data_IF_210999549470
#
_entry.id   IF_210999549470
#
_cell.length_a   1.000
_cell.length_b   1.000
_cell.length_c   1.000
_cell.angle_alpha   90.00
_cell.angle_beta   90.00
_cell.angle_gamma   90.00
#
_symmetry.space_group_name_H-M   'P 1'
#
loop_
_entity.id
_entity.type
_entity.pdbx_description
1 polymer ?
#
# COMPACT_ATOMS: atom_id res chain seq x y z
N UNK A 1 -27.07 -17.17 -1.54
CA UNK A 1 -26.02 -16.88 -1.16
C UNK A 1 -25.09 -16.30 -2.53
N UNK A 2 -24.61 -15.84 -3.75
CA UNK A 2 -23.67 -15.79 -4.72
C UNK A 2 -22.30 -16.29 -4.14
N UNK A 3 -21.90 -17.16 -4.31
CA UNK A 3 -20.47 -18.09 -4.04
C UNK A 3 -19.26 -17.27 -5.21
N UNK A 4 -18.22 -17.02 -4.25
CA UNK A 4 -16.81 -16.00 -4.34
C UNK A 4 -15.99 -16.66 -4.49
N UNK A 5 -15.03 -16.91 -5.87
CA UNK A 5 -13.48 -17.54 -5.37
C UNK A 5 -12.50 -16.62 -5.81
N UNK A 6 -12.49 -16.29 -4.43
CA UNK A 6 -10.34 -15.36 -4.48
C UNK A 6 -9.57 -16.02 -4.73
N UNK A 7 -8.63 -15.54 -5.64
CA UNK A 7 -7.42 -16.48 -5.32
C UNK A 7 -6.35 -15.71 -5.78
N UNK A 8 -5.07 -16.40 -4.91
CA UNK A 8 -4.06 -15.48 -5.25
C UNK A 8 -2.58 -16.45 -5.25
N UNK A 9 -1.76 -16.38 -6.46
CA UNK A 9 -0.24 -17.08 -6.23
C UNK A 9 0.63 -16.57 -5.48
N UNK A 10 0.76 -15.88 -4.90
CA UNK A 10 1.99 -14.61 -4.37
C UNK A 10 1.01 -14.58 -3.21
N UNK A 11 0.05 -13.68 -2.90
CA UNK A 11 -0.02 -12.96 -1.54
C UNK A 11 -0.30 -14.44 -0.79
N UNK A 12 0.19 -13.77 0.39
CA UNK A 12 -0.20 -14.43 1.59
C UNK A 12 -1.44 -14.56 2.22
N UNK A 13 -1.91 -15.37 2.85
CA UNK A 13 -3.23 -15.58 2.79
C UNK A 13 -4.03 -14.38 4.06
N UNK A 14 -3.17 -13.69 4.97
CA UNK A 14 -2.91 -12.74 5.67
C UNK A 14 -2.53 -11.06 5.29
N UNK A 15 -2.76 -10.98 3.78
CA UNK A 15 -2.17 -10.21 2.73
C UNK A 15 -3.24 -8.90 3.68
N UNK A 16 -3.39 -8.19 3.53
CA UNK A 16 -4.07 -6.51 4.26
C UNK A 16 -5.05 -6.45 3.11
N UNK A 17 -5.25 -6.26 2.25
CA UNK A 17 -5.93 -5.54 1.16
C UNK A 17 -6.95 -7.06 0.63
N UNK A 18 -5.88 -8.60 0.40
CA UNK A 18 -6.82 -9.88 -0.29
C UNK A 18 -7.47 -10.41 0.84
N UNK A 19 -7.15 -10.30 1.84
CA UNK A 19 -8.39 -10.98 3.06
C UNK A 19 -8.62 -10.39 4.18
N UNK A 20 -8.01 -9.30 4.69
CA UNK A 20 -8.44 -8.21 5.74
C UNK A 20 -9.16 -7.03 5.01
N UNK A 21 -9.58 -6.77 4.18
CA UNK A 21 -10.24 -5.87 3.32
C UNK A 21 -11.07 -6.38 2.70
N UNK A 22 -10.74 -7.03 1.48
CA UNK A 22 -11.83 -7.54 0.49
C UNK A 22 -12.26 -8.73 0.48
N UNK A 23 -11.81 -10.03 1.31
CA UNK A 23 -12.51 -11.57 1.50
C UNK A 23 -13.50 -11.02 2.81
N UNK A 24 -13.10 -10.23 3.74
CA UNK A 24 -13.55 -10.09 4.73
C UNK A 24 -14.66 -9.07 4.93
N UNK A 25 -14.68 -8.37 3.77
CA UNK A 25 -15.69 -7.38 3.60
C UNK A 25 -17.07 -8.23 2.74
N UNK A 26 -16.59 -8.55 1.48
CA UNK A 26 -17.17 -9.42 0.99
C UNK A 26 -18.53 -10.79 2.00
N UNK A 27 -17.43 -11.48 2.76
CA UNK A 27 -18.28 -12.31 3.31
C UNK A 27 -19.35 -11.75 4.36
N UNK A 28 -18.94 -10.44 5.09
CA UNK A 28 -19.49 -9.76 5.45
C UNK A 28 -21.08 -8.85 4.76
N UNK A 29 -20.59 -8.63 3.58
CA UNK A 29 -21.95 -8.08 2.72
C UNK A 29 -22.74 -9.84 2.21
N UNK A 30 -22.61 -10.79 2.73
CA UNK A 30 -23.36 -12.44 2.95
C UNK A 30 -23.35 -12.95 1.07
N UNK A 31 -21.76 -12.86 0.85
CA UNK A 31 -20.90 -13.40 -0.24
C UNK A 31 -20.70 -14.71 0.76
N UNK A 32 -20.76 -16.20 0.11
CA UNK A 32 -19.94 -17.35 0.55
C UNK A 32 -18.28 -17.44 0.08
N UNK A 33 -17.89 -16.76 0.73
CA UNK A 33 -16.35 -16.52 0.22
C UNK A 33 -15.28 -17.57 0.60
N UNK A 34 -14.66 -18.10 -0.53
CA UNK A 34 -13.88 -19.28 -0.23
C UNK A 34 -12.58 -18.73 -1.32
N UNK A 35 -11.09 -18.45 0.01
CA UNK A 35 -10.13 -17.23 -0.55
C UNK A 35 -9.24 -18.77 -0.53
N UNK A 36 -8.31 -18.71 -1.78
CA UNK A 36 -6.56 -19.36 -1.95
C UNK A 36 -6.20 -18.69 -1.80
N UNK A 37 -4.52 -18.93 -1.17
CA UNK A 37 -3.92 -18.05 -0.63
C UNK A 37 -2.30 -18.50 -0.39
N UNK A 38 -1.31 -17.83 -0.58
CA UNK A 38 -0.26 -18.91 -0.08
C UNK A 38 0.07 -18.59 1.04
N UNK A 39 0.65 -19.29 2.02
CA UNK A 39 0.91 -19.69 4.04
C UNK A 39 2.00 -20.61 3.91
N UNK A 40 3.31 -19.84 4.75
CA UNK A 40 4.66 -20.74 4.86
C UNK A 40 4.61 -20.93 5.99
N UNK A 41 4.21 -20.51 7.49
CA UNK A 41 3.91 -21.23 8.55
C UNK A 41 2.68 -20.74 9.18
N UNK A 42 1.85 -20.35 8.85
CA UNK A 42 0.35 -20.24 9.68
C UNK A 42 -0.51 -20.14 9.26
N UNK A 43 -1.41 -21.42 9.46
CA UNK A 43 -2.91 -21.91 8.53
C UNK A 43 -3.66 -20.49 9.54
N UNK A 44 -4.88 -20.31 8.36
CA UNK A 44 -5.92 -19.27 8.97
C UNK A 44 -6.65 -20.52 10.46
N UNK A 45 -6.95 -20.15 11.63
CA UNK A 45 -7.22 -20.64 12.25
C UNK A 45 -9.21 -20.16 13.08
N UNK A 46 -9.11 -18.93 12.07
CA UNK A 46 -9.92 -17.89 12.57
C UNK A 46 -11.56 -18.51 11.84
N UNK A 47 -12.51 -18.14 12.30
CA UNK A 47 -14.12 -18.38 12.15
C UNK A 47 -14.92 -17.48 11.92
N UNK A 48 -14.44 -16.78 10.52
CA UNK A 48 -15.22 -15.30 9.96
C UNK A 48 -17.06 -16.20 9.22
N UNK A 49 -17.91 -15.73 9.67
CA UNK A 49 -19.07 -16.37 8.48
C UNK A 49 -18.78 -16.45 7.58
N UNK A 50 -19.30 -17.08 6.78
CA UNK A 50 -18.99 -17.08 5.31
C UNK A 50 -17.71 -16.94 4.80
N UNK A 51 -16.93 -16.78 4.99
CA UNK A 51 -15.30 -16.96 4.77
C UNK A 51 -14.84 -17.99 4.80
N UNK A 52 -14.06 -18.84 4.12
CA UNK A 52 -13.38 -19.87 3.68
C UNK A 52 -12.01 -19.44 3.48
N UNK A 53 -10.77 -19.73 4.06
CA UNK A 53 -9.60 -19.98 3.59
C UNK A 53 -8.67 -21.40 3.75
N UNK A 54 -8.15 -21.42 2.12
CA UNK A 54 -7.53 -22.01 1.87
C UNK A 54 -5.90 -22.31 1.12
N UNK A 55 -5.03 -22.72 2.60
CA UNK A 55 -3.83 -22.05 2.01
C UNK A 55 -2.97 -23.32 1.40
N UNK A 56 -2.05 -22.93 0.55
CA UNK A 56 -0.79 -23.64 -0.39
C UNK A 56 0.32 -22.97 0.01
N UNK A 57 1.73 -23.95 -0.30
CA UNK A 57 3.11 -23.54 0.36
C UNK A 57 3.59 -22.70 -1.13
N UNK A 58 4.32 -21.57 -0.75
CA UNK A 58 4.98 -21.19 -1.70
C UNK A 58 5.65 -21.56 -2.51
N UNK A 59 5.43 -21.46 -4.11
CA UNK A 59 6.57 -22.05 -4.53
C UNK A 59 7.53 -21.08 -5.28
N UNK A 60 8.75 -21.32 -5.79
CA UNK A 60 9.91 -20.70 -6.85
C UNK A 60 9.07 -20.24 -7.95
N UNK A 61 9.60 -19.09 -8.59
CA UNK A 61 9.30 -18.60 -9.83
C UNK A 61 8.77 -19.80 -10.76
N UNK A 62 10.38 -20.29 -10.57
CA UNK A 62 10.32 -21.59 -11.78
C UNK A 62 9.23 -22.66 -11.83
N UNK A 63 8.42 -23.02 -10.29
CA UNK A 63 7.47 -23.80 -10.02
C UNK A 63 6.25 -23.19 -10.12
N UNK A 64 5.38 -21.78 -10.28
CA UNK A 64 4.46 -21.52 -10.24
C UNK A 64 3.50 -21.69 -11.16
N UNK A 65 3.91 -22.00 -12.04
CA UNK A 65 2.89 -22.59 -13.38
C UNK A 65 2.28 -23.96 -12.69
N UNK A 66 2.84 -24.51 -12.04
CA UNK A 66 1.57 -25.79 -11.12
C UNK A 66 0.58 -25.27 -10.19
N UNK A 67 1.27 -24.19 -9.47
CA UNK A 67 -0.27 -23.04 -8.51
C UNK A 67 -0.80 -22.43 -9.64
N UNK A 68 -0.45 -22.30 -10.91
CA UNK A 68 -1.96 -21.91 -11.34
C UNK A 68 -2.35 -23.22 -12.23
N UNK A 69 -1.92 -23.76 -12.50
CA UNK A 69 -2.71 -25.22 -13.09
C UNK A 69 -3.71 -25.24 -11.85
N UNK A 70 -3.10 -25.71 -10.90
CA UNK A 70 -4.03 -26.44 -9.62
C UNK A 70 -5.24 -24.74 -9.50
N UNK A 71 -4.99 -23.74 -9.89
CA UNK A 71 -6.17 -22.58 -9.05
C UNK A 71 -7.09 -23.18 -9.78
N UNK A 72 -6.49 -22.89 -11.40
CA UNK A 72 -7.36 -23.48 -12.71
C UNK A 72 -8.23 -24.66 -12.76
N UNK A 73 -7.54 -25.67 -12.31
CA UNK A 73 -8.63 -26.97 -11.62
C UNK A 73 -9.84 -26.68 -10.41
N UNK A 74 -9.42 -26.20 -9.90
CA UNK A 74 -10.23 -25.95 -8.56
C UNK A 74 -11.11 -25.06 -9.10
N UNK A 75 -10.64 -23.79 -9.86
CA UNK A 75 -11.93 -22.80 -10.29
C UNK A 75 -13.02 -23.24 -11.33
N UNK A 76 -12.25 -24.02 -12.13
CA UNK A 76 -13.44 -24.74 -13.00
C UNK A 76 -14.40 -25.87 -12.20
N UNK A 77 -13.73 -26.25 -11.14
CA UNK A 77 -14.87 -27.58 -10.75
C UNK A 77 -15.63 -26.81 -9.78
N UNK A 78 -15.27 -25.66 -9.11
CA UNK A 78 -15.92 -24.86 -8.01
C UNK A 78 -17.75 -24.66 -8.22
N UNK A 79 -18.55 -24.61 -7.57
CA UNK A 79 -19.93 -23.97 -8.10
C UNK A 79 -19.53 -22.20 -7.99
N UNK A 80 -18.59 -21.61 -7.80
CA UNK A 80 -18.43 -20.43 -7.46
C UNK A 80 -19.08 -19.46 -8.61
N UNK A 81 -19.47 -18.34 -8.56
CA UNK A 81 -20.45 -17.94 -9.68
C UNK A 81 -19.40 -16.66 -10.23
N UNK A 82 -18.96 -16.06 -9.18
CA UNK A 82 -17.26 -15.36 -9.26
C UNK A 82 -16.25 -15.82 -8.90
N UNK A 83 -15.21 -14.92 -9.93
CA UNK A 83 -13.81 -15.85 -9.78
C UNK A 83 -13.18 -14.40 -9.99
N UNK A 84 -12.35 -13.55 -8.39
CA UNK A 84 -11.88 -12.75 -8.21
C UNK A 84 -10.47 -13.12 -7.78
N UNK A 85 -9.43 -12.86 -9.01
CA UNK A 85 -7.59 -12.60 -9.00
C UNK A 85 -7.49 -11.38 -8.92
N UNK A 86 -5.88 -11.57 -8.52
CA UNK A 86 -4.99 -10.44 -8.00
C UNK A 86 -3.62 -10.50 -8.73
N UNK A 87 -3.34 -11.64 -8.94
CA UNK A 87 -1.98 -11.56 -9.74
C UNK A 87 -1.98 -12.17 -10.91
N UNK A 88 -1.20 -10.96 -11.73
CA UNK A 88 -1.36 -10.51 -13.25
C UNK A 88 -0.85 -12.17 -14.05
N UNK A 89 -0.32 -12.99 -13.29
CA UNK A 89 0.30 -14.34 -14.08
C UNK A 89 -1.15 -15.22 -14.16
N UNK A 90 -2.07 -14.82 -13.45
CA UNK A 90 -3.47 -15.64 -13.74
C UNK A 90 -4.18 -15.26 -14.25
N UNK A 91 -4.12 -13.73 -15.00
CA UNK A 91 -4.83 -13.63 -15.63
C UNK A 91 -5.58 -14.18 -17.38
N UNK A 92 -4.56 -14.98 -17.61
CA UNK A 92 -4.41 -16.12 -18.97
C UNK A 92 -5.85 -17.02 -18.33
N UNK A 93 -5.37 -18.08 -16.90
CA UNK A 93 -6.31 -18.45 -16.47
C UNK A 93 -7.69 -18.20 -16.46
N UNK A 94 -7.61 -17.03 -15.88
CA UNK A 94 -9.14 -16.29 -15.54
C UNK A 94 -10.01 -16.07 -17.05
N UNK A 95 -8.64 -15.52 -18.04
CA UNK A 95 -9.53 -15.62 -19.13
C UNK A 95 -9.99 -17.14 -20.07
N UNK A 96 -9.35 -18.06 -19.94
CA UNK A 96 -9.98 -19.29 -20.13
C UNK A 96 -11.45 -19.70 -19.23
N UNK A 97 -11.40 -19.55 -17.95
CA UNK A 97 -12.34 -19.70 -17.16
C UNK A 97 -13.72 -18.95 -17.49
N UNK A 98 -13.53 -17.71 -18.35
CA UNK A 98 -14.27 -16.86 -18.71
C UNK A 98 -15.17 -17.18 -19.70
N UNK A 99 -14.20 -17.61 -20.65
CA UNK A 99 -14.30 -18.42 -22.05
C UNK A 99 -14.98 -19.69 -22.33
N UNK A 100 -14.47 -20.13 -21.59
CA UNK A 100 -14.96 -21.50 -21.25
C UNK A 100 -15.73 -22.15 -20.57
N UNK A 101 -15.95 -21.54 -19.59
CA UNK A 101 -16.78 -22.17 -18.01
C UNK A 101 -18.01 -21.13 -17.81
N UNK A 102 -17.76 -20.17 -18.68
CA UNK A 102 -19.26 -18.49 -18.23
C UNK A 102 -18.52 -18.54 -16.55
N UNK A 103 -17.90 -18.39 -16.09
CA UNK A 103 -17.75 -18.01 -14.88
C UNK A 103 -17.65 -16.01 -15.50
N UNK A 104 -17.84 -15.79 -14.02
CA UNK A 104 -17.71 -13.90 -14.38
C UNK A 104 -16.04 -14.26 -13.49
N UNK A 105 -15.91 -13.24 -14.01
CA UNK A 105 -14.23 -12.63 -13.62
C UNK A 105 -14.06 -11.28 -13.10
N UNK A 106 -13.54 -11.03 -12.08
CA UNK A 106 -13.13 -10.10 -11.73
C UNK A 106 -11.61 -9.46 -11.40
N UNK A 107 -10.91 -8.89 -12.40
CA UNK A 107 -9.08 -8.97 -12.00
C UNK A 107 -9.07 -7.24 -10.86
N UNK A 108 -8.30 -7.56 -10.08
CA UNK A 108 -7.56 -6.96 -9.22
C UNK A 108 -6.37 -6.09 -9.42
N UNK A 109 -6.16 -5.47 -9.80
CA UNK A 109 -4.74 -4.73 -10.71
C UNK A 109 -4.18 -4.15 -8.92
N UNK A 110 -2.61 -4.41 -8.68
CA UNK A 110 -2.51 -4.06 -7.58
C UNK A 110 -1.28 -3.25 -7.86
N UNK A 111 -0.77 -3.40 -9.21
CA UNK A 111 0.53 -3.19 -10.36
C UNK A 111 0.33 -3.32 -11.90
N UNK A 112 0.47 -1.74 -12.21
CA UNK A 112 0.93 -1.66 -13.90
C UNK A 112 1.74 -3.02 -13.90
N UNK A 113 1.38 -4.14 -14.68
CA UNK A 113 2.21 -5.14 -14.55
C UNK A 113 3.16 -5.22 -15.95
N UNK A 114 2.91 -4.18 -17.22
CA UNK A 114 3.80 -4.10 -17.84
C UNK A 114 4.85 -3.15 -17.49
N UNK A 115 4.57 -2.01 -16.70
CA UNK A 115 5.61 -0.85 -16.42
C UNK A 115 6.86 -1.76 -15.41
N UNK A 116 6.13 -2.16 -14.61
CA UNK A 116 6.87 -3.18 -13.79
C UNK A 116 7.66 -4.39 -14.94
N UNK A 117 7.62 -4.72 -15.53
CA UNK A 117 8.31 -5.40 -16.29
C UNK A 117 9.06 -4.76 -17.28
N UNK A 118 9.13 -3.68 -17.67
CA UNK A 118 9.89 -2.29 -17.96
C UNK A 118 11.30 -2.11 -16.92
N UNK A 119 10.93 -1.79 -16.16
CA UNK A 119 11.88 -1.77 -14.58
C UNK A 119 12.55 -2.71 -14.73
N UNK A 120 12.09 -4.33 -14.54
CA UNK A 120 12.99 -5.57 -14.48
C UNK A 120 13.98 -5.93 -15.47
N UNK A 121 15.21 -6.11 -14.77
CA UNK A 121 16.75 -6.61 -15.20
C UNK A 121 16.18 -8.25 -15.51
N UNK A 122 15.94 -8.78 -16.47
CA UNK A 122 16.25 -10.57 -16.78
C UNK A 122 17.45 -10.90 -16.59
N UNK A 123 18.15 -11.78 -15.70
CA UNK A 123 19.79 -11.46 -15.66
C UNK A 123 20.35 -10.09 -16.01
N UNK A 124 21.12 -10.05 -17.20
CA UNK A 124 21.73 -8.69 -17.05
C UNK A 124 21.29 -7.63 -17.99
N UNK A 125 19.87 -8.52 -19.00
CA UNK A 125 19.43 -7.97 -19.87
C UNK A 125 17.66 -7.42 -19.61
N UNK A 126 17.30 -6.22 -20.27
CA UNK A 126 16.27 -5.76 -20.15
C UNK A 126 15.71 -6.29 -21.38
N UNK A 127 13.93 -6.48 -20.54
CA UNK A 127 13.01 -7.30 -21.78
C UNK A 127 13.03 -6.30 -22.73
N UNK A 128 12.93 -6.52 -24.54
CA UNK A 128 12.88 -5.96 -25.28
C UNK A 128 11.73 -5.13 -25.62
N UNK A 129 11.70 -4.05 -26.48
CA UNK A 129 10.42 -2.92 -26.70
C UNK A 129 9.29 -3.70 -27.04
N UNK A 130 9.75 -4.53 -28.04
CA UNK A 130 8.53 -5.50 -28.82
C UNK A 130 8.05 -6.29 -28.06
N UNK A 131 8.32 -6.94 -27.55
CA UNK A 131 8.16 -8.25 -25.97
C UNK A 131 7.22 -7.13 -25.34
N UNK A 132 7.35 -6.20 -24.45
CA UNK A 132 6.86 -5.61 -23.52
C UNK A 132 5.16 -4.75 -24.23
N UNK A 133 5.19 -4.66 -25.86
CA UNK A 133 4.20 -4.21 -26.24
C UNK A 133 3.70 -5.38 -26.49
N UNK A 134 4.01 -6.45 -27.13
CA UNK A 134 3.15 -7.52 -26.70
C UNK A 134 2.25 -8.45 -25.34
N UNK A 135 3.32 -8.13 -24.61
CA UNK A 135 2.41 -8.43 -22.82
C UNK A 135 1.31 -7.42 -23.10
N UNK A 136 1.31 -6.07 -23.23
CA UNK A 136 0.70 -5.34 -23.20
C UNK A 136 -0.56 -4.86 -23.60
N UNK A 137 -0.24 -5.64 -25.05
CA UNK A 137 -1.42 -5.65 -25.68
C UNK A 137 -2.30 -7.16 -25.60
N UNK A 138 -1.43 -8.52 -25.01
CA UNK A 138 -2.38 -9.31 -24.87
C UNK A 138 -3.20 -8.83 -23.63
N UNK A 139 -2.34 -8.23 -22.33
CA UNK A 139 -3.21 -8.10 -21.07
C UNK A 139 -4.49 -7.60 -21.49
N UNK A 140 -3.95 -6.01 -22.17
CA UNK A 140 -5.17 -5.17 -22.43
C UNK A 140 -6.75 -5.87 -23.19
N UNK A 141 -6.57 -6.99 -24.14
CA UNK A 141 -7.10 -7.96 -24.68
C UNK A 141 -8.40 -8.81 -24.11
N UNK A 142 -6.80 -9.58 -22.89
CA UNK A 142 -8.10 -10.47 -21.78
C UNK A 142 -8.43 -9.34 -20.81
N UNK A 143 -8.15 -8.27 -20.21
CA UNK A 143 -9.01 -7.29 -19.59
C UNK A 143 -10.22 -7.03 -19.98
N UNK A 144 -10.04 -6.44 -21.34
CA UNK A 144 -11.43 -6.47 -22.15
C UNK A 144 -12.13 -7.26 -22.05
N UNK A 145 -11.72 -8.90 -21.52
CA UNK A 145 -13.11 -9.40 -21.95
C UNK A 145 -13.45 -10.10 -20.21
N UNK A 146 -13.17 -9.77 -19.25
CA UNK A 146 -13.13 -9.18 -17.58
C UNK A 146 -14.81 -9.40 -17.39
N UNK A 147 -15.40 -9.19 -16.60
CA UNK A 147 -16.53 -8.45 -15.87
C UNK A 147 -16.07 -7.42 -15.52
N UNK A 148 -15.30 -7.41 -14.74
CA UNK A 148 -14.56 -6.14 -13.77
C UNK A 148 -13.47 -5.79 -13.85
N UNK A 149 -12.64 -4.54 -13.38
CA UNK A 149 -11.15 -4.78 -13.26
C UNK A 149 -11.44 -3.39 -12.29
N UNK A 150 -10.52 -3.59 -10.90
CA UNK A 150 -10.34 -3.13 -9.70
C UNK A 150 -9.18 -2.31 -9.97
N UNK A 151 -8.53 -1.09 -9.80
CA UNK A 151 -7.23 -0.33 -9.83
C UNK A 151 -7.57 0.24 -8.29
N UNK A 152 -5.96 -0.85 -8.00
CA UNK A 152 -5.87 -0.27 -6.86
C UNK A 152 -5.32 1.23 -6.14
N UNK A 153 -4.93 1.57 -7.42
CA UNK A 153 -4.07 3.58 -8.01
C UNK A 153 -4.59 3.95 -9.06
N UNK A 154 -5.32 5.41 -8.83
CA UNK A 154 -5.60 5.72 -9.76
C UNK A 154 -4.68 6.46 -11.25
N UNK A 155 -3.74 5.84 -11.05
CA UNK A 155 -2.50 5.93 -11.96
C UNK A 155 -2.72 4.88 -13.01
N UNK A 156 -2.91 4.13 -12.87
CA UNK A 156 -3.12 2.70 -13.14
C UNK A 156 -4.17 2.92 -14.15
N UNK A 157 -5.32 3.35 -13.72
CA UNK A 157 -7.02 3.40 -14.51
C UNK A 157 -6.00 4.39 -16.04
N UNK A 158 -5.70 5.09 -15.81
CA UNK A 158 -5.02 5.68 -17.24
C UNK A 158 -4.33 5.13 -18.32
N UNK A 159 -3.56 3.83 -17.99
CA UNK A 159 -3.07 3.41 -19.03
C UNK A 159 -4.47 2.37 -19.68
N UNK A 160 -5.34 2.13 -18.51
CA UNK A 160 -6.48 1.10 -19.41
C UNK A 160 -7.73 1.73 -19.60
N UNK A 161 -7.79 3.36 -19.84
CA UNK A 161 -9.47 4.22 -19.86
C UNK A 161 -10.04 3.41 -21.40
N UNK A 162 -9.57 2.87 -22.37
CA UNK A 162 -9.66 2.45 -23.63
C UNK A 162 -10.74 0.93 -23.69
N UNK A 163 -10.56 0.61 -21.94
CA UNK A 163 -11.33 -0.67 -21.93
C UNK A 163 -12.68 -0.16 -21.52
N UNK A 164 -13.59 -1.19 -22.44
CA UNK A 164 -14.82 -0.74 -22.40
C UNK A 164 -15.53 -2.29 -20.84
N UNK A 165 -14.83 -2.49 -20.66
CA UNK A 165 -14.59 -3.33 -19.32
C UNK A 165 -15.54 -2.36 -18.05
N UNK A 166 -16.19 -2.77 -17.15
CA UNK A 166 -16.48 -1.97 -16.19
C UNK A 166 -15.44 -1.99 -15.30
N UNK A 167 -15.35 -0.69 -15.38
CA UNK A 167 -13.85 -0.60 -14.13
C UNK A 167 -14.28 0.49 -12.47
N UNK A 168 -13.68 0.01 -11.77
CA UNK A 168 -13.70 1.04 -10.67
C UNK A 168 -11.99 0.78 -10.01
N UNK A 169 -12.24 2.42 -8.75
CA UNK A 169 -11.52 2.35 -8.45
C UNK A 169 -11.53 1.68 -7.21
N UNK A 170 -10.92 1.11 -6.44
CA UNK A 170 -10.94 0.79 -4.89
C UNK A 170 -9.62 0.53 -4.23
N UNK A 171 -9.58 1.67 -3.42
CA UNK A 171 -8.28 2.22 -2.90
C UNK A 171 -7.40 1.40 -1.66
N UNK A 172 -6.57 1.26 -1.22
CA UNK A 172 -5.56 0.56 -0.42
C UNK A 172 -5.69 1.65 0.93
N UNK A 173 -6.94 2.32 1.03
CA UNK A 173 -7.11 3.28 2.50
C UNK A 173 -7.13 2.55 3.48
N UNK A 174 -6.69 2.95 5.17
CA UNK A 174 -6.30 2.14 6.09
C UNK A 174 -7.98 2.26 6.71
N UNK A 175 -8.08 1.00 7.56
CA UNK A 175 -10.08 0.63 8.39
C UNK A 175 -9.90 2.49 8.63
N UNK A 176 -11.70 2.65 8.97
CA UNK A 176 -11.81 3.82 9.56
C UNK A 176 -11.46 3.14 11.41
N UNK A 177 -11.05 4.49 11.85
CA UNK A 177 -10.26 4.67 13.42
C UNK A 177 -11.31 5.19 13.69
N UNK A 178 -11.36 4.94 15.26
CA UNK A 178 -12.34 6.19 16.32
C UNK A 178 -11.09 6.93 16.78
N UNK A 179 -11.55 8.18 16.87
CA UNK A 179 -10.75 9.05 17.53
C UNK A 179 -10.08 8.26 18.78
N UNK A 180 -8.73 8.53 19.22
CA UNK A 180 -8.29 8.03 20.24
C UNK A 180 -7.76 9.04 21.14
N UNK A 181 -8.19 9.04 22.62
CA UNK A 181 -7.31 9.91 23.45
C UNK A 181 -5.83 9.49 23.55
N UNK A 182 -5.21 9.06 22.79
CA UNK A 182 -3.43 8.73 23.21
C UNK A 182 -2.65 9.80 23.53
N UNK A 183 -2.02 10.39 24.49
CA UNK A 183 -0.76 11.29 25.07
C UNK A 183 0.13 10.85 24.29
N UNK A 184 0.35 11.68 23.47
CA UNK A 184 1.26 11.99 22.44
C UNK A 184 2.73 11.55 23.43
N UNK A 185 3.53 11.86 22.92
CA UNK A 185 5.23 11.44 23.60
C UNK A 185 5.42 12.95 24.52
N UNK A 186 6.20 12.99 24.91
CA UNK A 186 7.04 14.34 25.46
C UNK A 186 7.67 14.72 25.03
N UNK A 187 8.40 14.22 23.89
CA UNK A 187 9.46 14.57 23.46
C UNK A 187 8.62 14.72 22.06
N UNK A 188 9.13 16.10 20.92
CA UNK A 188 8.63 16.40 19.77
C UNK A 188 8.90 15.02 18.98
N UNK A 189 8.18 14.21 18.85
CA UNK A 189 8.44 12.88 17.91
C UNK A 189 7.83 13.01 16.08
N UNK A 190 9.45 12.78 15.33
CA UNK A 190 8.82 12.58 14.05
C UNK A 190 9.08 10.93 13.99
N UNK A 191 8.28 10.57 12.90
CA UNK A 191 8.04 9.25 12.76
C UNK A 191 7.97 9.33 10.79
N UNK A 192 9.00 8.13 10.63
CA UNK A 192 8.84 7.30 9.16
C UNK A 192 8.66 5.84 9.52
N UNK A 193 7.55 5.00 9.12
CA UNK A 193 7.41 3.19 8.87
C UNK A 193 7.49 2.98 7.42
N UNK A 194 7.70 2.01 7.46
CA UNK A 194 7.90 1.06 5.91
C UNK A 194 9.10 0.75 5.55
N UNK A 195 9.61 0.39 4.12
CA UNK A 195 10.65 -0.36 3.87
C UNK A 195 11.64 0.93 3.74
N UNK A 196 12.67 0.46 4.39
CA UNK A 196 13.99 1.79 4.82
C UNK A 196 14.66 1.60 3.13
N UNK A 197 14.76 2.49 2.56
CA UNK A 197 15.86 2.21 1.31
C UNK A 197 16.09 4.20 1.14
N UNK A 198 17.25 4.15 0.58
CA UNK A 198 18.07 5.76 0.51
C UNK A 198 16.59 5.92 -0.69
N UNK A 199 16.32 5.80 -1.56
CA UNK A 199 15.30 6.80 -2.44
C UNK A 199 13.79 6.84 -1.86
N UNK A 200 13.86 6.54 -0.25
CA UNK A 200 13.03 7.04 0.72
C UNK A 200 12.98 7.42 1.91
N UNK A 201 13.97 8.50 1.44
CA UNK A 201 14.87 9.18 2.22
C UNK A 201 15.24 9.36 3.28
N UNK A 202 15.88 8.25 3.79
CA UNK A 202 16.78 7.68 4.54
C UNK A 202 17.59 8.58 5.34
N UNK A 203 18.91 8.56 4.59
CA UNK A 203 19.63 9.44 4.84
C UNK A 203 19.63 11.34 4.34
N UNK A 204 18.41 11.52 3.88
CA UNK A 204 17.56 12.73 4.49
C UNK A 204 17.36 13.06 5.38
N UNK A 205 16.56 12.02 6.04
CA UNK A 205 15.88 12.04 7.59
C UNK A 205 16.72 11.94 8.54
N UNK A 206 18.04 11.20 8.51
CA UNK A 206 18.98 11.16 9.19
C UNK A 206 20.15 12.41 9.04
N UNK A 207 19.96 13.43 7.84
CA UNK A 207 20.97 14.74 7.93
C UNK A 207 19.43 16.03 8.91
N UNK A 208 18.64 15.92 8.37
CA UNK A 208 17.34 16.48 9.17
C UNK A 208 17.52 16.26 10.73
N UNK A 209 17.84 15.56 11.24
CA UNK A 209 18.01 14.78 12.58
C UNK A 209 19.02 15.72 13.23
N UNK A 210 20.25 15.86 12.46
CA UNK A 210 21.35 16.71 12.60
C UNK A 210 21.28 18.09 12.31
N UNK A 211 20.59 18.47 11.66
CA UNK A 211 20.18 19.92 11.94
C UNK A 211 19.02 20.38 13.12
N UNK A 212 17.85 19.65 12.92
CA UNK A 212 17.68 19.98 14.18
C UNK A 212 17.97 20.07 15.54
N UNK A 213 18.79 19.20 15.68
CA UNK A 213 20.08 18.77 17.07
C UNK A 213 20.45 20.19 16.82
N UNK A 214 21.02 20.79 15.95
CA UNK A 214 22.07 22.45 15.86
C UNK A 214 21.38 22.77 16.19
N UNK A 215 20.39 23.38 15.77
CA UNK A 215 19.08 24.23 16.24
C UNK A 215 18.71 24.11 18.01
N UNK A 216 18.73 23.17 18.54
CA UNK A 216 18.75 23.21 19.84
C UNK A 216 17.40 22.50 20.18
N UNK A 217 16.52 21.64 19.03
CA UNK A 217 15.42 21.16 19.31
C UNK A 217 15.72 20.10 20.28
N UNK A 218 14.31 19.95 20.87
CA UNK A 218 14.10 18.63 21.97
C UNK A 218 13.15 17.77 21.19
N UNK A 219 13.34 16.76 20.55
CA UNK A 219 13.21 16.17 19.44
C UNK A 219 13.63 14.49 20.02
N UNK A 220 12.20 13.59 19.06
CA UNK A 220 13.03 12.16 18.39
C UNK A 220 12.92 11.72 17.47
N UNK A 221 13.13 11.23 16.82
CA UNK A 221 12.97 10.71 15.12
C UNK A 221 12.64 9.32 15.54
N UNK A 222 12.13 8.65 15.02
CA UNK A 222 11.28 7.00 14.98
C UNK A 222 11.86 6.73 13.25
N UNK A 223 12.50 5.86 13.21
CA UNK A 223 11.99 5.06 12.00
C UNK A 223 11.59 3.50 12.22
N UNK A 224 11.11 2.91 11.39
CA UNK A 224 10.60 1.87 11.86
C UNK A 224 10.36 0.99 10.01
N UNK A 225 10.85 -0.06 10.07
CA UNK A 225 10.93 -1.09 9.31
C UNK A 225 12.37 -1.55 9.62
N UNK A 226 12.24 -2.77 8.57
CA UNK A 226 13.65 -3.61 8.42
C UNK A 226 14.80 -2.53 7.55
N UNK A 227 15.66 -2.17 8.10
CA UNK A 227 16.90 -1.57 7.75
C UNK A 227 17.77 -2.92 7.26
N UNK A 228 18.09 -2.61 5.71
CA UNK A 228 19.41 -3.20 5.02
C UNK A 228 20.53 -2.82 6.00
N UNK A 229 21.61 -4.09 5.94
CA UNK A 229 22.71 -3.95 6.62
C UNK A 229 23.83 -2.55 6.40
N UNK A 230 23.42 -2.80 5.54
CA UNK A 230 24.40 -1.37 4.64
C UNK A 230 24.27 0.03 4.92
N UNK A 231 22.87 0.03 5.35
CA UNK A 231 22.28 1.70 5.44
C UNK A 231 22.23 1.59 7.12
N UNK A 232 22.15 0.43 7.99
CA UNK A 232 22.22 -0.19 9.20
C UNK A 232 23.83 0.32 9.68
N UNK A 233 24.57 -0.33 9.02
CA UNK A 233 26.23 0.35 9.31
C UNK A 233 26.56 2.00 8.74
N UNK A 234 26.09 2.17 8.10
CA UNK A 234 26.11 3.80 7.90
C UNK A 234 25.04 4.58 8.70
N UNK A 235 23.85 4.69 9.39
CA UNK A 235 23.17 4.84 9.91
C UNK A 235 23.79 4.97 11.39
N UNK A 236 24.46 3.61 11.89
CA UNK A 236 25.45 4.30 13.43
C UNK A 236 26.34 4.80 13.08
N UNK A 237 27.45 4.98 11.80
CA UNK A 237 28.53 5.90 12.07
C UNK A 237 27.86 6.96 11.96
N UNK A 238 26.40 7.64 11.10
CA UNK A 238 26.38 9.07 11.01
C UNK A 238 26.05 9.16 12.28
N UNK A 239 25.12 8.44 13.06
CA UNK A 239 24.15 8.47 14.45
C UNK A 239 25.96 9.34 15.18
N UNK A 240 26.83 7.99 15.71
CA UNK A 240 27.98 8.30 16.89
C UNK A 240 28.70 9.71 15.82
N UNK A 241 28.60 10.02 15.26
CA UNK A 241 29.57 10.90 14.39
C UNK A 241 28.65 12.37 14.83
N UNK A 242 27.86 12.53 14.90
CA UNK A 242 26.95 13.69 15.36
C UNK A 242 26.09 13.66 16.65
N UNK A 243 26.64 12.76 17.75
CA UNK A 243 25.63 13.03 18.99
C UNK A 243 23.91 12.37 18.68
N UNK A 244 23.71 11.36 18.17
CA UNK A 244 22.02 11.48 17.90
C UNK A 244 21.84 10.51 18.19
N UNK A 245 22.30 9.81 19.32
CA UNK A 245 21.90 8.43 19.91
C UNK A 245 20.80 8.60 20.93
N UNK A 246 20.38 9.74 21.56
CA UNK A 246 19.15 10.51 21.84
C UNK A 246 18.41 10.67 21.40
N UNK A 247 18.22 10.89 19.77
CA UNK A 247 17.52 11.86 18.91
C UNK A 247 16.89 10.45 17.60
N UNK A 248 17.89 9.88 17.03
CA UNK A 248 17.54 9.09 16.65
C UNK A 248 17.09 7.40 16.65
N UNK A 249 16.02 6.66 16.78
CA UNK A 249 15.65 5.35 16.83
C UNK A 249 15.55 4.61 15.73
N UNK A 250 15.89 3.60 15.38
CA UNK A 250 15.71 2.52 14.87
C UNK A 250 15.47 1.64 15.49
N UNK A 251 13.80 1.04 15.28
CA UNK A 251 12.77 0.23 16.01
C UNK A 251 12.31 -0.97 15.35
N UNK A 252 13.01 -1.36 13.95
CA UNK A 252 12.90 -2.47 13.32
C UNK A 252 11.69 -2.24 12.80
N UNK A 253 11.14 -3.72 12.54
CA UNK A 253 10.10 -3.64 11.99
C UNK A 253 8.81 -4.25 12.84
N UNK A 254 7.79 -3.25 13.05
CA UNK A 254 6.31 -3.99 13.57
C UNK A 254 5.45 -4.20 13.17
N UNK A 255 4.00 -4.75 14.01
CA UNK A 255 2.89 -5.35 13.75
C UNK A 255 2.34 -3.76 13.21
N UNK A 256 1.06 -4.23 12.55
CA UNK A 256 0.26 -3.00 12.19
C UNK A 256 0.12 -2.22 13.24
N UNK A 257 -0.70 -2.94 14.30
CA UNK A 257 -1.37 -3.19 15.72
C UNK A 257 -0.44 -1.68 16.44
N UNK A 258 0.85 -2.28 16.54
CA UNK A 258 1.46 -1.35 17.77
C UNK A 258 2.78 0.21 16.85
N UNK A 259 2.27 -0.04 15.42
CA UNK A 259 2.76 0.70 14.27
C UNK A 259 1.10 1.56 14.22
N UNK A 260 0.22 1.65 14.73
CA UNK A 260 -0.69 2.47 14.51
C UNK A 260 -1.15 3.38 16.01
N UNK A 261 0.12 2.75 17.16
CA UNK A 261 -0.15 3.57 18.29
C UNK A 261 1.27 4.71 18.08
N UNK A 262 1.72 3.69 17.79
CA UNK A 262 3.40 4.57 17.72
C UNK A 262 2.74 6.02 16.38
N UNK A 263 2.05 5.90 15.33
CA UNK A 263 1.77 7.02 14.82
C UNK A 263 0.72 7.84 15.94
N UNK A 264 0.18 7.54 16.42
CA UNK A 264 -1.06 7.90 17.23
C UNK A 264 -0.16 8.94 18.71
N UNK A 265 0.96 8.35 19.04
CA UNK A 265 2.04 9.19 19.73
C UNK A 265 2.74 10.21 19.22
N UNK A 266 2.97 9.96 17.89
CA UNK A 266 4.10 10.95 17.45
C UNK A 266 3.02 12.28 16.90
N UNK A 267 3.91 13.53 16.64
CA UNK A 267 3.84 14.96 16.18
C UNK A 267 3.78 15.63 15.05
N UNK A 268 4.73 14.74 13.96
CA UNK A 268 4.91 14.62 12.84
C UNK A 268 5.33 13.74 12.17
N UNK A 269 4.86 13.09 11.25
CA UNK A 269 5.12 12.09 9.98
C UNK A 269 5.44 12.10 8.70
N UNK A 270 6.87 11.41 8.66
CA UNK A 270 7.55 11.59 7.34
C UNK A 270 7.45 10.80 5.85
N UNK A 271 6.88 11.48 5.01
CA UNK A 271 7.17 10.62 3.74
C UNK A 271 8.34 11.56 2.85
N UNK A 272 9.27 10.97 2.72
CA UNK A 272 10.49 11.96 2.00
C UNK A 272 11.06 11.23 0.89
N UNK A 273 10.41 10.77 0.02
CA UNK A 273 10.40 9.86 -1.02
C UNK A 273 11.24 10.92 -2.57
N UNK A 274 12.35 10.10 -2.72
CA UNK A 274 12.97 10.93 -4.26
C UNK A 274 11.76 10.49 -5.51
N UNK A 275 12.01 11.10 -6.29
CA UNK A 275 11.58 11.60 -7.44
C UNK A 275 11.80 10.01 -8.83
N UNK A 276 11.05 9.14 -8.35
CA UNK A 276 11.48 7.99 -9.18
C UNK A 276 10.16 8.08 -9.86
N UNK A 277 10.00 6.97 -10.85
CA UNK A 277 8.97 7.05 -11.46
C UNK A 277 7.61 6.46 -10.85
N UNK A 278 7.59 5.71 -10.11
CA UNK A 278 6.64 4.72 -9.61
C UNK A 278 5.98 6.13 -8.15
N UNK A 279 6.84 7.13 -7.48
CA UNK A 279 6.64 7.90 -6.27
C UNK A 279 5.93 8.65 -6.73
N UNK A 280 6.10 9.27 -8.08
CA UNK A 280 6.06 11.04 -8.81
C UNK A 280 4.12 10.33 -8.97
N UNK A 281 3.63 9.61 -9.02
CA UNK A 281 2.74 9.19 -9.72
C UNK A 281 1.40 8.88 -9.10
N UNK A 282 2.16 7.84 -7.72
CA UNK A 282 1.35 7.06 -6.66
C UNK A 282 1.33 8.03 -5.06
N UNK A 283 0.14 7.67 -4.76
CA UNK A 283 -0.29 8.56 -3.46
C UNK A 283 0.75 6.94 -2.41
N UNK A 284 1.54 7.38 -1.32
CA UNK A 284 1.60 6.11 -0.49
C UNK A 284 0.93 5.96 0.81
N UNK A 285 0.67 4.85 0.83
CA UNK A 285 -0.45 4.52 2.03
C UNK A 285 -0.65 5.36 3.41
N UNK A 286 1.07 5.30 3.72
CA UNK A 286 1.62 5.88 5.10
C UNK A 286 0.68 7.27 5.00
N UNK A 287 0.38 7.93 3.85
CA UNK A 287 -0.44 9.22 4.71
C UNK A 287 -1.57 9.23 5.02
N UNK A 288 -2.41 8.10 4.39
CA UNK A 288 -3.75 8.02 5.05
C UNK A 288 -3.68 7.39 6.41
N UNK A 289 -2.39 6.41 6.67
CA UNK A 289 -2.44 6.22 7.83
C UNK A 289 -2.23 7.30 9.09
N UNK A 290 -1.48 8.38 8.17
CA UNK A 290 -0.89 9.64 9.21
C UNK A 290 -2.25 10.38 9.68
N UNK A 291 -3.17 10.45 8.39
CA UNK A 291 -4.57 10.77 8.14
C UNK A 291 -5.67 10.42 9.57
N UNK A 292 -5.47 9.18 9.54
CA UNK A 292 -6.06 8.05 10.54
C UNK A 292 -5.72 8.15 11.89
N UNK A 293 -4.88 8.53 12.34
CA UNK A 293 -4.59 8.92 13.81
C UNK A 293 -4.19 10.44 14.13
N UNK A 294 -4.98 11.50 13.17
CA UNK A 294 -4.70 13.42 13.32
C UNK A 294 -3.43 13.53 13.45
N UNK A 295 -2.62 12.89 12.64
CA UNK A 295 -0.76 13.13 12.46
C UNK A 295 -0.38 14.30 11.29
N UNK A 296 -0.35 15.12 11.39
CA UNK A 296 0.04 16.02 10.09
C UNK A 296 1.56 15.81 9.37
N UNK A 297 1.40 15.95 8.73
CA UNK A 297 3.02 15.23 7.79
C UNK A 297 3.69 15.99 6.62
N UNK A 298 4.77 15.82 6.40
CA UNK A 298 5.68 16.04 5.72
C UNK A 298 6.33 15.17 4.69
N UNK A 299 6.08 15.64 3.34
CA UNK A 299 5.99 14.94 1.52
C UNK A 299 6.60 15.41 1.29
N UNK A 300 7.09 14.66 0.04
CA UNK A 300 7.72 15.05 -1.32
C UNK A 300 7.22 16.14 -1.63
N UNK A 301 7.30 17.21 -2.34
CA UNK A 301 6.36 18.12 -3.44
C UNK A 301 6.08 17.81 -4.67
N UNK A 302 5.73 16.41 -4.74
CA UNK A 302 5.56 15.65 -6.09
C UNK A 302 4.13 16.39 -6.32
N UNK A 303 3.50 16.45 -8.05
CA UNK A 303 2.61 17.46 -8.15
C UNK A 303 1.06 16.23 -7.56
N UNK A 304 1.35 15.33 -7.69
CA UNK A 304 0.11 14.36 -6.61
C UNK A 304 0.28 14.59 -4.91
N UNK A 305 1.30 14.43 -5.11
CA UNK A 305 1.13 14.87 -3.19
C UNK A 305 1.01 16.63 -3.16
N UNK A 306 1.51 17.43 -3.62
CA UNK A 306 1.16 18.93 -3.56
C UNK A 306 -0.37 18.79 -4.06
N UNK A 307 -1.46 18.47 -5.09
CA UNK A 307 -2.63 18.92 -4.86
C UNK A 307 -2.90 18.31 -3.84
N UNK A 308 -3.21 16.84 -3.22
CA UNK A 308 -3.61 16.59 -1.64
C UNK A 308 -3.25 17.02 -0.86
N UNK A 309 -2.41 18.07 -0.57
CA UNK A 309 -2.37 18.52 0.55
C UNK A 309 -2.88 20.16 0.64
N UNK A 310 -3.23 20.50 -0.78
CA UNK A 310 -3.88 21.64 -1.06
C UNK A 310 -5.32 20.96 -0.96
N UNK A 311 -5.99 20.38 -1.15
CA UNK A 311 -7.20 19.36 -0.93
C UNK A 311 -7.15 19.53 0.35
N UNK A 312 -6.63 18.54 1.04
CA UNK A 312 -6.64 18.26 2.24
C UNK A 312 -6.70 19.02 3.50
N UNK A 313 -5.40 20.18 3.49
CA UNK A 313 -4.71 21.10 4.43
C UNK A 313 -4.15 20.37 5.41
N UNK A 314 -3.89 19.11 5.13
CA UNK A 314 -3.51 17.85 6.34
C UNK A 314 -1.58 17.79 6.68
N UNK A 315 -1.48 18.74 6.30
CA UNK A 315 0.29 18.55 6.08
C UNK A 315 1.02 19.30 5.28
N UNK A 316 2.30 19.24 4.33
CA UNK A 316 3.04 19.96 4.04
C UNK A 316 3.94 19.17 2.74
N UNK A 317 4.42 19.93 1.75
CA UNK A 317 5.70 19.35 0.88
C UNK A 317 6.79 20.24 0.91
N UNK A 318 7.57 19.11 0.79
CA UNK A 318 9.38 20.29 0.47
C UNK A 318 10.10 19.59 -0.45
N UNK A 319 10.90 20.01 -1.02
CA UNK A 319 12.10 19.70 -1.70
C UNK A 319 12.32 17.59 -0.92
N UNK A 320 12.49 16.91 -1.65
CA UNK A 320 13.18 15.32 -1.33
C UNK A 320 14.27 15.46 -0.95
N UNK A 321 15.30 16.23 -1.88
CA UNK A 321 16.47 16.27 -1.82
C UNK A 321 17.36 17.09 -1.03
N UNK A 322 16.38 18.31 -0.05
CA UNK A 322 17.03 19.31 0.60
C UNK A 322 16.52 19.14 1.84
N UNK A 323 17.57 18.48 2.64
CA UNK A 323 17.38 18.77 4.43
C UNK A 323 17.75 19.56 5.21
N UNK A 324 17.92 21.08 4.32
CA UNK A 324 17.60 22.33 4.72
C UNK A 324 16.10 22.49 5.06
N UNK A 325 15.52 22.44 3.60
CA UNK A 325 13.92 22.85 3.43
C UNK A 325 13.65 21.78 4.39
N UNK A 326 13.71 20.94 4.25
CA UNK A 326 12.63 19.69 4.73
C UNK A 326 12.94 20.04 6.65
N UNK A 327 14.06 20.21 7.05
CA UNK A 327 14.62 20.82 8.79
C UNK A 327 13.58 21.86 9.47
N UNK A 328 13.75 23.52 7.69
CA UNK A 328 13.05 24.41 8.08
C UNK A 328 11.12 23.96 8.26
N UNK A 329 10.69 23.48 7.03
CA UNK A 329 9.20 23.10 7.43
C UNK A 329 8.88 22.83 8.45
N UNK A 330 9.57 21.06 8.72
CA UNK A 330 9.41 20.68 10.12
C UNK A 330 10.13 21.96 11.44
N UNK A 331 10.48 22.52 11.37
CA UNK A 331 11.13 23.47 12.57
C UNK A 331 9.47 24.23 12.86
N UNK A 332 9.35 24.89 11.62
CA UNK A 332 7.88 25.77 11.81
C UNK A 332 6.75 24.91 12.36
N UNK A 333 6.98 23.41 12.19
CA UNK A 333 5.69 22.62 13.38
C UNK A 333 5.87 22.61 14.62
N UNK A 334 7.37 22.20 14.56
CA UNK A 334 7.76 22.29 15.93
C UNK A 334 7.39 23.46 16.76
N UNK A 335 7.79 24.36 16.56
CA UNK A 335 7.30 25.63 16.84
C UNK A 335 5.69 26.25 17.12
N UNK A 336 5.25 25.44 16.21
CA UNK A 336 3.71 25.58 16.17
C UNK A 336 2.51 24.81 16.75
N UNK A 337 2.47 23.85 17.70
CA UNK A 337 1.84 23.01 18.21
C UNK A 337 0.24 23.01 17.70
N UNK A 338 -0.26 24.42 17.77
CA UNK A 338 -1.72 24.76 17.32
C UNK A 338 -1.83 24.40 15.53
N UNK A 339 -1.15 24.63 15.14
CA UNK A 339 -0.60 24.16 13.34
C UNK A 339 -0.42 23.07 13.41
N UNK A 340 0.05 22.04 14.23
CA UNK A 340 0.31 20.28 14.26
C UNK A 340 -1.61 20.00 14.66
N UNK A 341 -2.03 21.03 15.35
CA UNK A 341 -3.39 20.13 16.07
C UNK A 341 -4.26 19.78 14.69
N UNK A 342 -4.23 21.12 14.10
CA UNK A 342 -5.22 21.94 13.08
C UNK A 342 -5.07 21.12 11.87
N UNK A 343 -3.68 21.07 11.21
CA UNK A 343 -3.31 20.12 10.13
C UNK A 343 -3.76 18.39 10.21
N UNK A 344 -3.62 18.11 11.86
CA UNK A 344 -3.84 16.99 12.14
C UNK A 344 -5.58 16.57 11.83
N UNK A 345 -6.31 17.91 12.56
CA UNK A 345 -7.35 17.27 12.80
C UNK A 345 -7.98 17.72 11.07
N UNK A 346 -7.90 18.49 9.76
CA UNK A 346 -7.97 18.39 8.79
C UNK A 346 -8.01 16.62 8.28
N UNK A 347 -6.76 16.35 8.34
CA UNK A 347 -6.28 15.17 7.96
C UNK A 347 -7.23 13.89 8.19
N UNK A 348 -8.09 13.79 9.91
CA UNK A 348 -8.63 13.07 10.15
C UNK A 348 -10.08 13.28 9.67
N UNK A 349 -10.53 14.30 9.45
CA UNK A 349 -11.61 14.99 8.84
C UNK A 349 -12.01 14.27 7.20
N UNK A 350 -10.60 14.04 6.62
CA UNK A 350 -10.24 13.30 5.19
C UNK A 350 -10.68 12.30 5.23
N UNK A 351 -10.19 11.78 6.20
CA UNK A 351 -9.86 10.14 6.71
C UNK A 351 -11.27 9.29 6.87
N UNK A 352 -12.30 10.37 7.75
CA UNK A 352 -13.17 9.79 8.21
C UNK A 352 -14.27 10.26 6.66
N UNK A 353 -14.44 11.12 6.12
CA UNK A 353 -14.97 11.91 4.86
C UNK A 353 -14.81 10.62 3.93
N UNK A 354 -13.21 10.27 3.00
CA UNK A 354 -13.35 9.30 2.12
C UNK A 354 -12.25 9.08 2.46
N UNK A 355 -10.91 9.18 2.66
CA UNK A 355 -9.72 7.80 2.47
C UNK A 355 -9.63 7.37 3.94
N UNK A 356 -11.22 6.10 4.46
CA UNK A 356 -10.89 5.06 4.57
C UNK A 356 -11.67 3.81 4.17
N UNK A 357 -11.65 2.44 4.16
CA UNK A 357 -12.01 1.46 3.65
C UNK A 357 -13.28 1.67 3.96
N UNK A 358 -14.40 1.84 4.82
CA UNK A 358 -15.70 1.56 4.67
C UNK A 358 -16.20 2.16 3.42
N UNK A 359 -15.65 3.63 3.00
CA UNK A 359 -16.16 4.33 1.20
C UNK A 359 -15.45 2.91 0.38
N UNK A 360 -14.28 2.44 0.30
CA UNK A 360 -13.88 1.38 -0.41
C UNK A 360 -14.99 0.03 -0.87
N UNK A 361 -15.07 -0.62 0.64
CA UNK A 361 -15.80 -1.67 1.16
C UNK A 361 -17.62 -1.31 0.36
N UNK A 362 -17.87 -0.20 0.48
CA UNK A 362 -19.21 0.37 -0.21
C UNK A 362 -18.94 0.02 -1.98
N UNK A 363 -18.04 0.23 -2.20
CA UNK A 363 -17.66 0.73 -3.83
C UNK A 363 -17.48 -1.09 -4.20
N UNK A 364 -16.99 -1.60 -3.43
CA UNK A 364 -16.79 -3.11 -3.84
C UNK A 364 -17.72 -3.22 -3.48
N UNK A 365 -19.02 -3.75 -2.64
CA UNK A 365 -20.36 -4.28 -3.00
C UNK A 365 -20.97 -3.79 -3.98
N UNK A 366 -20.72 -2.40 -4.49
CA UNK A 366 -21.84 -2.20 -5.26
C UNK A 366 -20.93 -2.33 -6.99
N UNK A 367 -20.05 -3.40 -6.99
CA UNK A 367 -19.68 -3.71 -8.34
C UNK A 367 -19.88 -5.02 -8.08
N UNK A 368 -20.06 -5.70 -7.13
CA UNK A 368 -20.89 -6.83 -7.15
C UNK A 368 -21.50 -7.18 -7.11
N UNK A 369 -22.64 -6.54 -6.77
CA UNK A 369 -24.41 -6.01 -7.15
C UNK A 369 -24.22 -6.02 -8.78
N UNK A 370 -23.62 -5.40 -9.07
CA UNK A 370 -23.55 -4.78 -11.08
C UNK A 370 -23.08 -5.98 -11.59
N UNK A 371 -22.36 -7.28 -10.69
CA UNK A 371 -21.91 -8.44 -11.85
C UNK A 371 -22.86 -10.00 -11.60
#
# INVERSE_FOLDING_TARGET
MKKVLIMSSVHPWNDTRVFHKEAVSLARLGYDVTLYAVASNHVYEGNIPNLRVVTFAPKSIAQRWKTWLQLYKIAKRSNAEIIHIHDPELLPLAYLLKRKHRKKVIFDMHEDFPAVLKGKKIGKMRMPKWLLRVVATTEKKMLQKMNAVIYAEKYYKENYESLTTKQMDIYNYPFLQEPTDILKYEKQTLIYAGAIHEIRGFKEMLAVAKLLKKANNDFQLLIIGKVPQRLEIYAEQFIQKHDLEDEVKLLGRLDLHELMTYYAKSHIGLAILHPEANYLRSLPTKIFEYMSVSLPYVLSNFESYGRLVEETKSGYVVDPLSPNEIASQIQVLLDNPSTQAELGANGYKQHVANFNWSVEERKLGELYDGI
#
